data_IF_638970551826
#
_entry.id   IF_638970551826
#
_cell.length_a   1.000
_cell.length_b   1.000
_cell.length_c   1.000
_cell.angle_alpha   90.00
_cell.angle_beta   90.00
_cell.angle_gamma   90.00
#
_symmetry.space_group_name_H-M   'P 1'
#
loop_
_entity.id
_entity.type
_entity.pdbx_description
1 polymer ?
#
# COMPACT_ATOMS: atom_id res chain seq x y z
N UNK A 1 -35.32 24.66 -3.35
CA UNK A 1 -35.22 23.19 -2.99
C UNK A 1 -34.16 22.93 -1.80
N UNK A 2 -34.28 22.26 -0.60
CA UNK A 2 -33.90 22.45 0.34
C UNK A 2 -32.76 21.19 0.70
N UNK A 3 -31.58 21.22 0.61
CA UNK A 3 -30.74 20.33 1.02
C UNK A 3 -30.55 19.81 2.14
N UNK A 4 -31.04 18.98 2.47
CA UNK A 4 -31.04 18.10 4.17
C UNK A 4 -29.68 17.41 4.22
N UNK A 5 -29.09 18.19 5.04
CA UNK A 5 -27.47 17.63 5.90
C UNK A 5 -27.91 16.61 6.60
N UNK A 6 -27.47 15.16 6.35
CA UNK A 6 -27.52 13.74 7.08
C UNK A 6 -26.10 14.18 7.84
N UNK A 7 -26.58 14.63 8.94
CA UNK A 7 -25.52 14.68 10.25
C UNK A 7 -25.82 13.44 10.72
N UNK A 8 -25.12 12.27 10.47
CA UNK A 8 -24.76 10.98 11.50
C UNK A 8 -24.25 11.32 12.67
N UNK A 9 -24.68 11.06 13.59
CA UNK A 9 -23.90 11.41 14.85
C UNK A 9 -23.23 9.91 15.41
N UNK A 10 -22.02 10.25 15.07
CA UNK A 10 -21.02 9.31 16.28
C UNK A 10 -21.42 9.76 17.25
N UNK A 11 -22.46 8.28 17.97
CA UNK A 11 -22.30 8.47 19.13
C UNK A 11 -21.00 7.59 19.87
N UNK A 12 -19.52 8.48 20.61
CA UNK A 12 -18.78 7.76 21.28
C UNK A 12 -19.18 7.28 22.46
N UNK A 13 -19.40 5.94 22.83
CA UNK A 13 -19.99 5.19 24.29
C UNK A 13 -18.77 5.93 24.92
N UNK A 14 -18.83 6.45 26.01
CA UNK A 14 -17.34 6.49 26.62
C UNK A 14 -17.19 5.11 27.30
N UNK A 15 -16.57 3.94 27.18
CA UNK A 15 -15.98 2.92 27.01
C UNK A 15 -15.09 3.08 28.38
N UNK A 16 -15.19 2.38 29.36
CA UNK A 16 -13.95 3.31 30.77
C UNK A 16 -12.19 2.85 30.06
N UNK A 17 -11.70 3.88 29.90
CA UNK A 17 -10.10 3.94 29.48
C UNK A 17 -9.26 2.96 30.76
N UNK A 18 -9.50 1.78 30.06
CA UNK A 18 -8.70 0.55 30.22
C UNK A 18 -7.40 1.43 29.41
N UNK A 19 -6.08 1.25 30.20
CA UNK A 19 -4.80 1.97 29.95
C UNK A 19 -4.52 1.21 28.53
N UNK A 20 -4.57 1.88 27.42
CA UNK A 20 -4.57 1.29 25.99
C UNK A 20 -2.90 1.67 25.78
N UNK A 21 -2.32 -0.28 25.73
CA UNK A 21 -0.68 0.19 25.53
C UNK A 21 -0.44 0.78 24.01
N UNK A 22 0.29 1.44 23.48
CA UNK A 22 0.76 2.07 22.10
C UNK A 22 1.29 0.45 21.69
N UNK A 23 1.41 0.08 20.70
CA UNK A 23 1.72 -1.18 20.05
C UNK A 23 2.58 -1.08 18.89
N UNK A 24 3.62 -0.29 18.83
CA UNK A 24 4.53 -0.67 17.32
C UNK A 24 4.91 -1.38 16.84
N UNK A 25 4.61 -1.74 15.54
CA UNK A 25 4.99 -3.02 14.58
C UNK A 25 5.98 -2.08 13.60
N UNK A 26 7.10 -2.77 12.50
CA UNK A 26 7.48 -2.11 12.05
C UNK A 26 8.22 -3.85 11.06
N UNK A 27 8.79 -3.77 9.76
CA UNK A 27 9.45 -4.39 8.76
C UNK A 27 9.84 -3.78 7.82
N UNK A 28 11.59 -4.46 7.80
CA UNK A 28 12.12 -3.73 6.30
C UNK A 28 12.24 -4.79 5.65
N UNK A 29 11.64 -4.62 4.38
CA UNK A 29 11.40 -5.30 3.11
C UNK A 29 12.32 -5.13 1.91
N UNK A 30 12.39 -6.26 1.41
CA UNK A 30 13.61 -6.10 -0.06
C UNK A 30 12.45 -7.00 -0.78
N UNK A 31 12.59 -6.74 -1.99
CA UNK A 31 11.57 -7.70 -2.65
C UNK A 31 12.54 -6.69 -4.79
N UNK A 32 11.02 -7.55 -5.23
CA UNK A 32 11.25 -7.56 -6.65
C UNK A 32 9.81 -6.30 -6.96
N UNK A 33 9.68 -6.01 -8.00
CA UNK A 33 8.69 -5.08 -8.74
C UNK A 33 9.12 -5.60 -9.99
N UNK A 34 7.71 -5.00 -10.99
CA UNK A 34 7.43 -4.91 -12.69
C UNK A 34 6.82 -3.91 -12.63
N UNK A 35 7.09 -3.02 -13.53
CA UNK A 35 5.76 -1.97 -14.06
C UNK A 35 5.60 -2.68 -15.92
N UNK A 36 4.35 -2.91 -15.49
CA UNK A 36 3.90 -3.19 -17.03
C UNK A 36 3.10 -1.89 -17.29
N UNK A 37 3.34 -1.42 -18.54
CA UNK A 37 2.82 0.23 -19.18
C UNK A 37 2.58 -0.33 -20.86
N UNK A 38 1.60 0.45 -21.36
CA UNK A 38 1.80 0.36 -23.45
C UNK A 38 3.10 0.74 -23.84
N UNK A 39 3.72 1.60 -22.70
CA UNK A 39 5.09 2.13 -23.20
C UNK A 39 6.03 1.06 -23.21
N UNK A 40 6.01 -0.10 -22.25
CA UNK A 40 6.70 -1.31 -22.07
C UNK A 40 7.04 -1.78 -20.73
N UNK A 41 7.69 -2.91 -20.61
CA UNK A 41 7.77 -3.73 -19.35
C UNK A 41 9.31 -2.86 -18.68
N UNK A 42 8.86 -2.82 -17.48
CA UNK A 42 9.98 -2.38 -16.51
C UNK A 42 10.33 -3.49 -15.40
N UNK A 43 11.52 -3.97 -14.98
CA UNK A 43 11.65 -4.44 -13.57
C UNK A 43 13.03 -4.25 -12.64
N UNK A 44 12.72 -4.60 -11.93
CA UNK A 44 13.95 -4.27 -10.85
C UNK A 44 13.56 -4.88 -9.25
N UNK A 45 14.92 -4.48 -9.00
CA UNK A 45 14.75 -4.58 -7.26
C UNK A 45 14.34 -3.30 -5.81
N UNK A 46 13.48 -3.87 -5.39
CA UNK A 46 13.63 -2.62 -4.01
C UNK A 46 13.42 -3.13 -3.08
N UNK A 47 13.54 -1.99 -2.34
CA UNK A 47 13.99 -2.26 -0.48
C UNK A 47 12.99 -0.58 -0.33
N UNK A 48 12.48 -1.27 1.20
CA UNK A 48 11.74 -0.12 2.04
C UNK A 48 11.43 -1.09 3.47
N UNK A 49 10.33 -0.37 3.64
CA UNK A 49 9.43 -0.59 5.26
C UNK A 49 8.17 -0.74 5.08
N UNK A 50 7.65 -1.54 6.18
CA UNK A 50 6.20 -0.99 6.79
C UNK A 50 6.16 -0.92 8.45
N UNK A 51 5.54 -0.20 8.84
CA UNK A 51 5.21 0.37 10.14
C UNK A 51 3.26 0.49 10.28
N UNK A 52 3.54 0.12 11.65
CA UNK A 52 2.20 0.57 11.71
C UNK A 52 2.38 0.95 13.47
N UNK A 53 1.60 1.88 14.57
CA UNK A 53 1.41 1.88 15.93
C UNK A 53 -0.03 1.76 16.45
N UNK A 54 -0.47 0.92 16.74
CA UNK A 54 -1.68 0.61 16.95
C UNK A 54 -2.54 0.99 18.66
N UNK A 55 -3.61 1.63 18.82
CA UNK A 55 -3.46 2.11 20.09
C UNK A 55 -5.53 1.57 19.69
N UNK A 56 -5.23 0.16 20.89
CA UNK A 56 -7.06 0.09 20.93
C UNK A 56 -7.54 -0.89 19.63
N UNK A 57 -8.41 0.07 19.18
CA UNK A 57 -9.13 -0.12 18.15
C UNK A 57 -8.23 0.75 17.01
N UNK A 58 -8.11 2.03 16.44
CA UNK A 58 -6.82 2.63 15.88
C UNK A 58 -5.85 2.31 15.55
N UNK A 59 -5.13 2.66 14.13
CA UNK A 59 -4.20 2.06 13.30
C UNK A 59 -3.79 3.49 13.06
N UNK A 60 -2.39 3.55 12.94
CA UNK A 60 -1.83 4.62 12.16
C UNK A 60 -0.69 3.81 11.49
N UNK A 61 -0.42 3.57 10.29
CA UNK A 61 0.33 2.75 9.34
C UNK A 61 0.80 3.69 8.48
N UNK A 62 2.08 3.20 8.13
CA UNK A 62 3.44 3.82 7.05
C UNK A 62 3.98 2.58 6.18
N UNK A 63 3.73 2.89 5.29
CA UNK A 63 4.88 2.07 3.85
C UNK A 63 5.88 3.39 3.70
N UNK A 64 7.04 2.77 3.07
CA UNK A 64 8.06 3.32 1.85
C UNK A 64 8.92 2.31 1.56
N UNK A 65 8.30 2.41 -0.15
CA UNK A 65 9.67 1.44 -1.01
C UNK A 65 10.17 2.97 -2.05
N UNK A 66 11.61 2.47 -2.58
CA UNK A 66 12.15 2.61 -3.76
C UNK A 66 13.24 1.40 -3.88
N UNK A 67 13.09 1.60 -5.31
CA UNK A 67 14.16 0.77 -5.74
C UNK A 67 14.26 1.39 -7.04
N UNK A 68 15.66 0.83 -8.15
CA UNK A 68 15.39 1.35 -9.79
C UNK A 68 14.81 0.05 -10.25
N UNK A 69 14.15 0.55 -11.22
CA UNK A 69 13.27 -0.48 -12.48
C UNK A 69 13.88 0.09 -14.09
N UNK A 70 14.54 -1.56 -14.37
CA UNK A 70 15.11 -0.82 -15.55
C UNK A 70 14.33 -1.50 -17.07
N UNK A 71 14.04 -1.33 -18.51
CA UNK A 71 13.75 -1.75 -19.10
C UNK A 71 13.72 -3.23 -19.21
N UNK A 72 12.78 -4.10 -19.33
CA UNK A 72 12.98 -5.70 -19.92
C UNK A 72 13.31 -5.80 -21.29
N UNK A 73 14.06 -6.31 -22.19
CA UNK A 73 14.40 -7.11 -23.26
C UNK A 73 14.66 -5.76 -24.39
N UNK A 74 15.21 -4.24 -24.01
CA UNK A 74 16.00 -3.41 -24.63
C UNK A 74 17.79 -3.12 -24.68
N UNK A 75 18.11 -3.56 -26.04
CA UNK A 75 19.57 -3.56 -26.01
C UNK A 75 19.97 -1.76 -24.87
N UNK A 76 20.82 -2.38 -24.57
CA UNK A 76 21.67 -1.46 -23.37
C UNK A 76 21.57 0.71 -23.41
N UNK A 77 20.41 1.12 -23.83
CA UNK A 77 20.22 2.30 -24.08
C UNK A 77 18.74 3.03 -23.50
N UNK A 78 18.26 1.86 -22.70
CA UNK A 78 17.02 2.79 -21.71
C UNK A 78 17.54 2.89 -20.34
N UNK A 79 17.40 3.99 -19.93
CA UNK A 79 18.04 4.34 -18.78
C UNK A 79 16.64 3.57 -17.82
N UNK A 80 17.05 3.12 -16.74
CA UNK A 80 16.25 2.72 -15.43
C UNK A 80 15.80 3.92 -15.00
N UNK A 81 14.44 3.39 -14.17
CA UNK A 81 13.49 4.85 -13.82
C UNK A 81 13.93 4.45 -11.98
N UNK A 82 14.53 5.25 -11.70
CA UNK A 82 14.00 5.41 -10.37
C UNK A 82 12.40 5.56 -9.25
N UNK A 83 12.19 4.69 -8.62
CA UNK A 83 10.79 4.26 -8.44
C UNK A 83 11.17 4.80 -7.05
N UNK A 84 10.09 5.41 -6.13
CA UNK A 84 9.75 5.83 -5.10
C UNK A 84 8.43 5.95 -4.65
N UNK A 85 7.87 4.80 -3.43
CA UNK A 85 6.59 5.26 -3.44
C UNK A 85 6.69 5.08 -1.77
N UNK A 86 5.47 5.73 -1.27
CA UNK A 86 5.48 5.75 0.22
C UNK A 86 3.53 6.15 0.52
N UNK A 87 3.24 5.73 1.74
CA UNK A 87 2.20 5.74 2.33
C UNK A 87 1.77 5.78 3.41
N UNK A 88 0.36 6.59 4.06
CA UNK A 88 0.45 7.12 5.89
C UNK A 88 -0.96 6.86 5.39
N UNK A 89 -1.97 5.80 6.45
CA UNK A 89 -2.91 5.91 6.74
C UNK A 89 -3.70 6.16 8.09
N UNK A 90 -4.74 6.05 7.77
CA UNK A 90 -5.27 5.80 9.39
C UNK A 90 -6.52 4.96 9.61
N UNK A 91 -6.06 4.04 10.33
CA UNK A 91 -7.36 2.80 10.19
C UNK A 91 -7.93 2.66 11.43
N UNK A 92 -8.94 2.11 11.42
CA UNK A 92 -9.95 1.33 12.39
C UNK A 92 -9.94 -0.26 12.37
N UNK A 93 -9.75 -0.97 13.37
CA UNK A 93 -10.60 -2.35 13.34
C UNK A 93 -11.62 -2.62 13.97
N UNK A 94 -13.04 -2.33 13.43
CA UNK A 94 -14.24 -3.13 13.17
C UNK A 94 -14.47 -3.84 14.12
N UNK A 95 -13.58 -5.12 13.34
CA UNK A 95 -13.51 -6.72 13.54
C UNK A 95 -11.86 -6.94 14.07
N UNK A 96 -11.83 -8.11 14.82
CA UNK A 96 -10.80 -8.45 15.33
C UNK A 96 -9.74 -8.97 13.76
N UNK A 97 -10.04 -9.19 12.69
CA UNK A 97 -9.31 -9.93 11.71
C UNK A 97 -10.00 -8.74 10.40
N UNK A 98 -10.30 -8.05 10.55
CA UNK A 98 -10.71 -6.64 9.51
C UNK A 98 -10.30 -5.13 10.33
N UNK A 99 -9.10 -4.60 9.47
CA UNK A 99 -9.30 -3.32 9.17
C UNK A 99 -9.47 -2.54 8.16
N UNK A 100 -10.07 -1.62 8.64
CA UNK A 100 -10.49 -0.09 7.08
C UNK A 100 -9.28 1.09 7.42
N UNK A 101 -9.00 0.89 6.61
CA UNK A 101 -8.05 2.35 6.87
C UNK A 101 -8.14 3.55 5.60
N UNK A 102 -8.06 4.84 5.38
CA UNK A 102 -7.46 5.30 4.51
C UNK A 102 -6.57 6.51 4.68
N UNK A 103 -6.13 7.39 3.51
CA UNK A 103 -5.14 8.13 3.56
C UNK A 103 -4.49 8.54 2.52
N UNK A 104 -3.33 9.30 2.33
CA UNK A 104 -2.96 9.55 1.07
C UNK A 104 -1.66 8.53 0.79
N UNK A 105 -0.92 7.99 -0.53
CA UNK A 105 -0.49 7.20 -1.05
C UNK A 105 -0.12 7.96 -2.18
N UNK A 106 1.26 8.18 -2.49
CA UNK A 106 2.19 8.63 -3.66
C UNK A 106 3.10 7.90 -3.96
N UNK A 107 3.32 7.78 -5.47
CA UNK A 107 4.54 7.09 -6.11
C UNK A 107 5.00 7.53 -7.23
N UNK A 108 6.15 8.28 -7.46
CA UNK A 108 7.08 8.29 -8.45
C UNK A 108 7.94 8.00 -9.13
N UNK A 109 7.97 7.99 -10.54
CA UNK A 109 9.09 7.47 -11.22
C UNK A 109 10.24 8.60 -11.60
N UNK A 110 11.38 8.42 -11.59
CA UNK A 110 12.26 9.57 -12.54
C UNK A 110 12.66 9.36 -13.58
N UNK A 111 12.48 9.56 -14.67
CA UNK A 111 12.67 9.37 -15.95
C UNK A 111 13.61 10.45 -15.98
N UNK A 112 14.63 10.03 -17.62
CA UNK A 112 15.23 11.02 -18.04
C UNK A 112 14.51 12.16 -18.57
N UNK A 113 13.29 12.09 -18.84
CA UNK A 113 12.61 13.27 -19.53
C UNK A 113 11.80 14.04 -18.33
N UNK A 114 11.93 13.48 -17.57
CA UNK A 114 11.52 14.57 -16.03
C UNK A 114 10.38 13.17 -14.89
N UNK A 115 9.60 13.92 -14.22
CA UNK A 115 9.68 12.96 -12.79
C UNK A 115 7.81 13.07 -12.97
N UNK A 116 7.68 11.83 -13.15
CA UNK A 116 5.84 11.05 -13.08
C UNK A 116 5.24 11.28 -11.33
N UNK A 117 4.70 11.95 -11.13
CA UNK A 117 3.91 11.90 -9.86
C UNK A 117 2.92 11.33 -9.89
N UNK A 118 2.32 10.53 -8.64
CA UNK A 118 0.86 9.76 -8.86
C UNK A 118 0.78 10.10 -7.25
N UNK A 119 -0.55 10.97 -6.75
CA UNK A 119 -1.40 10.69 -5.46
C UNK A 119 -2.21 10.85 -5.24
N UNK A 120 -2.43 9.88 -4.54
CA UNK A 120 -3.56 8.74 -4.33
C UNK A 120 -4.76 9.48 -2.77
N UNK A 121 -5.46 9.41 -3.04
CA UNK A 121 -6.11 9.24 -1.39
C UNK A 121 -7.03 7.91 -1.24
N UNK A 122 -6.73 6.97 -0.88
CA UNK A 122 -6.93 5.72 -1.01
C UNK A 122 -7.71 4.90 0.16
N UNK A 123 -8.67 4.35 0.25
CA UNK A 123 -9.57 3.34 0.79
C UNK A 123 -9.23 2.15 0.92
N UNK A 124 -8.47 1.56 2.37
CA UNK A 124 -7.78 -0.15 2.35
C UNK A 124 -9.04 -0.45 3.07
N UNK A 125 -9.09 -2.02 2.80
CA UNK A 125 -9.54 -2.81 3.47
C UNK A 125 -8.88 -4.12 3.96
N UNK A 126 -8.16 -4.24 4.82
CA UNK A 126 -6.99 -5.75 5.22
C UNK A 126 -7.80 -7.25 5.98
N UNK A 127 -8.06 -7.67 6.02
CA UNK A 127 -8.79 -9.10 6.18
C UNK A 127 -7.12 -10.09 6.39
N UNK A 128 -7.16 -10.80 7.60
CA UNK A 128 -6.27 -11.53 8.32
C UNK A 128 -6.52 -12.43 9.43
N UNK A 129 -5.94 -13.59 9.16
CA UNK A 129 -6.48 -14.62 10.12
C UNK A 129 -5.55 -15.57 10.63
N UNK A 130 -5.68 -16.46 11.34
CA UNK A 130 -4.55 -17.63 12.52
C UNK A 130 -4.53 -18.55 10.76
N UNK A 131 -3.20 -19.04 10.41
CA UNK A 131 -3.02 -19.89 9.69
C UNK A 131 -2.50 -21.62 9.99
N UNK A 132 -1.61 -21.28 11.01
CA UNK A 132 -0.71 -22.03 11.38
C UNK A 132 -0.87 -21.77 13.10
N UNK A 133 -1.94 -22.16 13.83
CA UNK A 133 -1.61 -21.36 15.25
C UNK A 133 -1.66 -20.21 15.53
N UNK A 134 -0.46 -19.55 16.33
CA UNK A 134 -0.49 -17.73 16.65
C UNK A 134 0.98 -17.74 15.68
N UNK A 135 1.49 -18.81 15.58
CA UNK A 135 3.07 -18.62 15.38
C UNK A 135 2.78 -17.86 13.31
N UNK A 136 1.95 -18.32 12.56
CA UNK A 136 1.42 -17.57 10.83
C UNK A 136 0.34 -17.27 11.00
N UNK A 137 0.34 -16.25 9.91
CA UNK A 137 -0.65 -15.25 9.91
C UNK A 137 -1.00 -14.98 8.68
N UNK A 138 -1.78 -15.45 8.04
CA UNK A 138 -2.40 -15.05 6.65
C UNK A 138 -3.35 -13.72 6.71
N UNK A 139 -2.80 -13.00 5.06
CA UNK A 139 -3.62 -11.57 5.17
C UNK A 139 -3.93 -11.82 3.91
N UNK A 140 -5.26 -10.63 3.14
CA UNK A 140 -5.50 -10.24 2.25
C UNK A 140 -5.81 -8.60 2.57
N UNK A 141 -5.49 -8.21 1.36
CA UNK A 141 -5.55 -6.46 1.54
C UNK A 141 -5.90 -5.59 0.17
N UNK A 142 -7.19 -5.17 0.14
CA UNK A 142 -7.62 -4.58 -1.24
C UNK A 142 -7.81 -2.93 -0.91
N UNK A 143 -7.38 -2.48 -2.07
CA UNK A 143 -7.39 -0.77 -2.04
C UNK A 143 -8.23 -0.41 -3.53
N UNK A 144 -8.25 0.89 -3.18
CA UNK A 144 -8.87 1.86 -4.44
C UNK A 144 -8.84 2.86 -3.84
N UNK A 145 -8.40 4.08 -5.13
CA UNK A 145 -8.45 5.40 -5.07
C UNK A 145 -9.22 6.12 -5.10
N UNK A 146 -10.07 6.63 -3.75
CA UNK A 146 -11.13 7.76 -4.19
C UNK A 146 -10.81 8.97 -4.81
N UNK A 147 -9.80 9.74 -4.99
CA UNK A 147 -8.97 10.54 -5.74
C UNK A 147 -7.62 10.63 -6.37
N UNK A 148 -7.44 11.22 -7.17
CA UNK A 148 -5.59 10.94 -7.13
C UNK A 148 -5.72 12.36 -7.81
N UNK A 149 -4.19 13.03 -7.89
CA UNK A 149 -3.72 14.16 -8.76
C UNK A 149 -2.56 13.39 -9.20
N UNK A 150 -2.49 13.41 -10.37
CA UNK A 150 -1.19 13.16 -11.51
C UNK A 150 -0.98 13.92 -12.30
N UNK A 151 0.34 14.22 -12.68
CA UNK A 151 1.32 15.53 -12.97
C UNK A 151 1.57 14.91 -14.81
N UNK A 152 0.66 13.70 -15.03
CA UNK A 152 0.73 13.51 -16.40
C UNK A 152 -0.19 14.09 -17.12
N UNK A 153 -0.13 13.98 -18.64
CA UNK A 153 -1.57 14.77 -19.30
C UNK A 153 -2.66 14.19 -20.02
N UNK A 154 -2.66 12.88 -19.36
CA UNK A 154 -3.48 12.04 -19.26
C UNK A 154 -4.55 12.17 -18.21
N UNK A 155 -6.03 12.09 -18.56
CA UNK A 155 -6.96 12.21 -17.34
C UNK A 155 -7.03 11.20 -15.88
N UNK A 156 -7.47 11.26 -14.52
CA UNK A 156 -7.18 10.03 -13.81
C UNK A 156 -8.26 9.30 -14.20
N UNK A 157 -8.44 7.98 -14.16
CA UNK A 157 -10.25 7.52 -14.47
C UNK A 157 -10.24 6.72 -12.91
N UNK A 158 -9.44 5.31 -12.54
CA UNK A 158 -9.49 4.69 -11.10
C UNK A 158 -7.89 4.11 -11.28
N UNK A 159 -7.95 3.78 -10.47
CA UNK A 159 -6.79 3.08 -9.94
C UNK A 159 -7.15 2.06 -8.28
N UNK A 160 -6.87 0.72 -8.26
CA UNK A 160 -7.19 -0.37 -7.32
C UNK A 160 -6.24 -1.36 -7.14
N UNK A 161 -5.96 -1.88 -6.37
CA UNK A 161 -4.98 -3.13 -6.16
C UNK A 161 -5.36 -3.66 -5.01
N UNK A 162 -3.92 -4.93 -4.68
CA UNK A 162 -4.44 -6.02 -3.63
C UNK A 162 -3.35 -5.97 -3.12
N UNK A 163 -2.86 -7.05 -1.75
CA UNK A 163 -1.60 -7.59 -1.73
C UNK A 163 -2.30 -8.70 -0.45
N UNK A 164 -1.28 -9.99 -0.68
CA UNK A 164 -1.62 -11.50 -0.13
C UNK A 164 -0.45 -11.43 0.26
N UNK A 165 -0.56 -11.73 1.97
CA UNK A 165 0.93 -12.18 2.45
C UNK A 165 0.91 -13.52 3.38
N UNK A 166 1.81 -13.64 4.17
CA UNK A 166 1.99 -14.27 4.90
C UNK A 166 3.16 -13.53 6.07
N UNK A 167 2.62 -13.56 7.49
CA UNK A 167 3.74 -13.15 8.57
C UNK A 167 3.68 -14.41 9.54
N UNK A 168 5.08 -14.63 9.75
CA UNK A 168 5.78 -15.52 10.45
C UNK A 168 6.30 -14.81 11.93
N UNK A 169 5.52 -15.15 12.93
CA UNK A 169 5.98 -14.61 14.32
C UNK A 169 7.17 -15.53 14.95
N UNK A 170 7.74 -14.87 15.50
CA UNK A 170 9.04 -15.98 16.38
C UNK A 170 8.97 -16.03 18.22
N UNK A 171 8.65 -17.59 18.50
CA UNK A 171 7.65 -17.71 19.71
C UNK A 171 8.58 -16.94 20.79
N UNK A 172 9.83 -16.70 20.49
CA UNK A 172 10.57 -16.51 21.78
C UNK A 172 11.10 -15.16 21.58
N UNK A 173 10.93 -13.97 20.70
CA UNK A 173 11.26 -12.79 20.44
C UNK A 173 10.46 -12.12 19.97
N UNK A 174 10.25 -10.71 20.11
CA UNK A 174 9.55 -10.08 19.13
C UNK A 174 9.85 -9.89 17.78
N UNK A 175 10.22 -10.71 16.98
CA UNK A 175 10.58 -10.85 16.05
C UNK A 175 9.80 -11.12 14.74
N UNK A 176 9.44 -10.40 13.64
CA UNK A 176 8.44 -11.36 12.42
C UNK A 176 9.36 -11.30 11.12
N UNK A 177 9.13 -12.36 10.69
CA UNK A 177 8.89 -12.64 9.01
C UNK A 177 7.82 -12.77 8.32
N UNK A 178 7.86 -11.41 6.96
CA UNK A 178 7.16 -11.46 5.94
C UNK A 178 7.17 -11.51 4.62
N UNK A 179 6.21 -12.58 4.00
CA UNK A 179 6.31 -12.60 2.71
C UNK A 179 5.08 -12.05 1.76
N UNK A 180 5.10 -11.27 1.32
CA UNK A 180 3.87 -10.91 0.65
C UNK A 180 3.75 -10.42 -0.89
N UNK A 181 2.86 -10.86 -1.61
CA UNK A 181 3.06 -10.58 -3.42
C UNK A 181 1.33 -9.27 -3.55
N UNK A 182 2.45 -8.23 -4.31
CA UNK A 182 1.21 -7.02 -4.41
C UNK A 182 1.23 -6.93 -6.05
N UNK A 183 -0.36 -6.31 -6.01
CA UNK A 183 -0.21 -5.81 -7.58
C UNK A 183 -1.54 -5.10 -7.72
N UNK A 184 -0.62 -3.85 -8.38
CA UNK A 184 -1.52 -2.65 -8.05
C UNK A 184 -2.07 -2.10 -9.93
N UNK A 185 -3.24 -1.71 -9.99
CA UNK A 185 -3.75 -1.48 -11.45
C UNK A 185 -4.15 0.13 -11.59
N UNK A 186 -3.42 0.66 -12.51
CA UNK A 186 -4.00 2.29 -12.79
C UNK A 186 -4.57 2.10 -14.02
N UNK A 187 -5.99 2.83 -14.37
CA UNK A 187 -6.11 3.53 -15.77
C UNK A 187 -6.08 4.58 -15.99
N UNK A 188 -5.69 5.27 -17.24
CA UNK A 188 -5.61 6.73 -17.66
C UNK A 188 -6.61 7.22 -18.63
N UNK A 189 -7.20 7.88 -18.97
CA UNK A 189 -7.68 8.42 -20.33
C UNK A 189 -7.13 9.54 -20.79
N UNK A 190 -6.91 9.17 -22.53
CA UNK A 190 -5.97 10.14 -22.93
C UNK A 190 -7.00 11.22 -23.49
N UNK A 191 -6.54 12.26 -23.73
CA UNK A 191 -7.62 12.94 -24.08
C UNK A 191 -7.69 13.31 -25.47
N UNK A 192 -6.96 12.40 -26.60
CA UNK A 192 -7.00 12.40 -27.58
C UNK A 192 -8.51 10.73 -27.97
N UNK A 193 -8.85 9.80 -26.92
CA UNK A 193 -9.44 9.22 -26.38
C UNK A 193 -8.68 7.89 -26.59
N UNK A 194 -8.71 6.60 -25.56
CA UNK A 194 -8.50 5.73 -25.20
C UNK A 194 -7.89 5.71 -24.10
N UNK A 195 -7.31 4.48 -23.50
CA UNK A 195 -6.73 4.38 -21.97
C UNK A 195 -5.47 3.79 -22.03
N UNK A 196 -4.99 4.70 -20.98
CA UNK A 196 -3.42 4.00 -21.07
C UNK A 196 -3.29 2.80 -19.53
N UNK A 197 -3.51 2.16 -19.76
CA UNK A 197 -2.84 0.93 -18.43
C UNK A 197 -1.59 0.60 -17.89
N UNK A 198 -1.94 1.11 -16.65
CA UNK A 198 -0.35 0.95 -15.98
C UNK A 198 -0.43 -0.52 -14.89
N UNK A 199 0.17 -1.45 -14.91
CA UNK A 199 -0.05 -2.40 -13.36
C UNK A 199 1.49 -2.28 -12.73
N UNK A 200 1.10 -2.22 -11.75
CA UNK A 200 2.37 -3.11 -10.85
C UNK A 200 2.66 -3.74 -10.22
N UNK A 201 3.65 -4.96 -9.96
CA UNK A 201 3.35 -5.85 -9.30
C UNK A 201 4.51 -6.16 -8.68
N UNK A 202 4.74 -7.14 -7.54
CA UNK A 202 5.95 -7.48 -7.22
C UNK A 202 5.71 -8.61 -5.73
N UNK A 203 6.94 -8.89 -5.52
CA UNK A 203 6.99 -9.86 -4.16
C UNK A 203 8.29 -9.37 -3.52
N UNK A 204 7.51 -9.18 -2.05
CA UNK A 204 8.32 -8.60 -1.02
C UNK A 204 8.13 -10.03 0.10
N UNK A 205 9.88 -9.68 0.05
CA UNK A 205 10.40 -10.51 1.56
C UNK A 205 10.73 -9.52 2.62
N UNK A 206 10.77 -9.69 3.90
CA UNK A 206 10.96 -8.62 4.73
C UNK A 206 10.94 -9.67 6.38
N UNK A 207 11.70 -8.56 7.47
CA UNK A 207 12.07 -9.12 8.71
C UNK A 207 11.96 -7.81 9.76
N UNK A 208 10.92 -8.10 10.89
CA UNK A 208 10.55 -6.82 11.58
C UNK A 208 10.46 -7.02 13.18
N UNK A 209 10.23 -6.20 13.58
CA UNK A 209 9.59 -6.21 15.33
C UNK A 209 8.23 -6.11 15.21
N UNK A 210 7.98 -6.86 16.24
CA UNK A 210 6.43 -6.99 16.84
C UNK A 210 6.06 -6.78 17.88
N UNK A 211 6.40 -5.93 18.97
CA UNK A 211 5.96 -5.84 20.25
C UNK A 211 4.24 -6.01 20.37
N UNK A 212 4.14 -7.11 20.50
CA UNK A 212 2.48 -6.84 21.32
C UNK A 212 2.66 -7.99 22.69
#
# INVERSE_FOLDING_TARGET
MRRALLLAGLSLAAGTLTAQTLAPAGVLTVGSTRVRSQSGQFSGAVVGGDGTLSFGRLELAFRYVQGKVDSVGATAASAGHDLVEGSVLLGARPLSWLTIATGPHARSYTLTSGTQRWVFWELRARAAGAFIGSAARGYVELWRALSADVNVPESFDHAQGGEAGMIIRFARAPLQARVAYRMDHTVLKSALGGTRLETVDGLMVGFGLDWH
#
